data_IF_593044156695
#
_entry.id   IF_593044156695
#
_cell.length_a   1.000
_cell.length_b   1.000
_cell.length_c   1.000
_cell.angle_alpha   90.00
_cell.angle_beta   90.00
_cell.angle_gamma   90.00
#
_symmetry.space_group_name_H-M   'P 1'
#
loop_
_entity.id
_entity.type
_entity.pdbx_description
1 polymer ?
#
# COMPACT_ATOMS: atom_id res chain seq x y z
N UNK A 1 59.01 -28.58 -54.25
CA UNK A 1 59.68 -27.76 -55.40
C UNK A 1 60.71 -28.32 -55.36
N UNK A 2 60.86 -29.18 -57.27
CA UNK A 2 62.05 -29.71 -57.19
C UNK A 2 63.17 -28.78 -57.40
N UNK A 3 63.98 -27.98 -56.82
CA UNK A 3 64.99 -26.90 -56.84
C UNK A 3 66.06 -27.62 -57.71
N UNK A 4 66.57 -28.19 -59.22
CA UNK A 4 67.37 -28.90 -59.50
C UNK A 4 68.56 -27.63 -59.88
N UNK A 5 68.72 -26.99 -59.25
CA UNK A 5 69.67 -25.48 -59.52
C UNK A 5 70.98 -25.74 -58.78
N UNK A 6 72.21 -25.66 -59.37
CA UNK A 6 73.51 -26.02 -58.80
C UNK A 6 73.81 -24.92 -58.39
N UNK A 7 74.48 -24.96 -57.15
CA UNK A 7 75.44 -23.71 -56.04
C UNK A 7 75.72 -22.90 -56.97
N UNK A 8 76.61 -21.96 -56.51
CA UNK A 8 77.53 -21.04 -57.26
C UNK A 8 78.71 -21.44 -57.54
N UNK A 9 79.06 -22.70 -56.40
CA UNK A 9 80.65 -23.23 -56.47
C UNK A 9 80.99 -24.57 -57.41
N UNK A 10 79.59 -25.39 -57.77
CA UNK A 10 79.21 -26.00 -58.82
C UNK A 10 79.55 -25.55 -60.08
N UNK A 11 78.27 -24.42 -60.08
CA UNK A 11 78.44 -23.28 -61.87
C UNK A 11 79.67 -23.09 -61.83
N UNK A 12 80.73 -22.73 -61.22
CA UNK A 12 81.66 -22.26 -61.32
C UNK A 12 82.87 -22.87 -61.60
N UNK A 13 82.80 -24.07 -61.07
CA UNK A 13 83.80 -25.29 -61.49
C UNK A 13 83.68 -25.58 -63.10
N UNK A 14 82.44 -25.92 -63.49
CA UNK A 14 82.69 -25.32 -65.31
C UNK A 14 83.23 -24.57 -65.69
N UNK A 15 83.95 -23.29 -65.07
CA UNK A 15 84.75 -21.97 -66.10
C UNK A 15 85.74 -21.74 -65.53
N UNK A 16 86.49 -22.71 -64.83
CA UNK A 16 87.63 -23.15 -64.48
C UNK A 16 88.79 -23.01 -65.76
N UNK A 17 90.39 -22.48 -65.24
CA UNK A 17 91.03 -22.57 -66.95
C UNK A 17 91.28 -23.75 -67.02
N UNK A 18 91.51 -24.02 -68.51
CA UNK A 18 91.45 -25.22 -69.41
C UNK A 18 90.20 -26.02 -69.47
N UNK A 19 88.83 -25.85 -68.61
CA UNK A 19 87.65 -26.37 -68.79
C UNK A 19 87.04 -25.56 -70.08
N UNK A 20 86.59 -26.40 -70.79
CA UNK A 20 85.27 -25.52 -71.86
C UNK A 20 84.07 -26.01 -71.49
N UNK A 21 83.53 -25.38 -70.99
CA UNK A 21 81.72 -25.26 -70.69
C UNK A 21 80.81 -25.70 -72.31
N UNK A 22 80.13 -26.47 -71.60
CA UNK A 22 79.15 -27.18 -72.93
C UNK A 22 78.10 -25.64 -73.04
N UNK A 23 77.11 -26.06 -73.94
CA UNK A 23 76.18 -25.00 -74.39
C UNK A 23 74.78 -25.31 -72.86
N UNK A 24 74.83 -26.25 -72.76
CA UNK A 24 73.72 -26.61 -71.42
C UNK A 24 74.33 -26.19 -69.88
N UNK A 25 76.02 -25.84 -69.98
CA UNK A 25 76.34 -25.45 -68.76
C UNK A 25 76.33 -23.39 -68.62
N UNK A 26 76.53 -23.04 -69.90
CA UNK A 26 76.00 -21.77 -70.14
C UNK A 26 74.53 -21.44 -69.67
N UNK A 27 73.57 -22.30 -70.11
CA UNK A 27 72.11 -21.90 -70.03
C UNK A 27 72.09 -21.87 -68.50
N UNK A 28 72.72 -23.10 -68.09
CA UNK A 28 72.69 -23.09 -66.30
C UNK A 28 73.05 -21.90 -65.84
N UNK A 29 73.97 -21.48 -66.13
CA UNK A 29 74.85 -19.93 -65.58
C UNK A 29 74.07 -18.90 -65.70
N UNK A 30 73.23 -18.74 -66.92
CA UNK A 30 72.34 -17.70 -67.52
C UNK A 30 71.01 -17.72 -66.05
N UNK A 31 70.32 -19.03 -65.95
CA UNK A 31 69.12 -19.48 -65.52
C UNK A 31 69.46 -18.91 -64.00
N UNK A 32 70.96 -19.02 -63.24
CA UNK A 32 71.22 -18.71 -62.23
C UNK A 32 71.41 -17.29 -61.80
N UNK A 33 71.55 -16.12 -62.36
CA UNK A 33 71.13 -15.06 -62.67
C UNK A 33 70.20 -14.39 -62.46
N UNK A 34 69.42 -13.36 -61.92
CA UNK A 34 68.35 -12.42 -61.64
C UNK A 34 68.16 -12.10 -62.66
N UNK A 35 67.09 -11.81 -64.00
CA UNK A 35 66.26 -11.18 -64.94
C UNK A 35 65.48 -10.38 -64.27
N UNK A 36 65.70 -9.14 -64.32
CA UNK A 36 64.71 -8.22 -63.75
C UNK A 36 63.54 -7.83 -64.47
N UNK A 37 63.12 -8.22 -65.77
CA UNK A 37 61.77 -8.32 -65.92
C UNK A 37 61.04 -9.67 -65.91
N UNK A 38 61.65 -10.86 -65.68
CA UNK A 38 61.30 -12.24 -65.83
C UNK A 38 60.73 -12.59 -64.09
N UNK A 39 62.40 -12.23 -63.44
CA UNK A 39 61.86 -12.05 -62.18
C UNK A 39 61.15 -11.27 -61.22
N UNK A 40 60.47 -10.24 -62.16
CA UNK A 40 59.75 -8.75 -61.26
C UNK A 40 60.47 -7.87 -60.14
N UNK A 41 62.10 -7.98 -60.53
CA UNK A 41 62.32 -7.19 -59.20
C UNK A 41 63.49 -6.72 -60.15
N UNK A 42 63.17 -5.18 -59.61
CA UNK A 42 63.94 -3.90 -59.94
C UNK A 42 64.59 -3.23 -58.86
N UNK A 43 65.46 -2.44 -59.28
CA UNK A 43 65.84 -1.15 -58.51
C UNK A 43 66.01 0.13 -59.07
N UNK A 44 65.08 0.67 -59.55
CA UNK A 44 64.95 1.93 -59.93
C UNK A 44 66.16 2.94 -59.31
N UNK A 45 66.67 4.04 -60.72
CA UNK A 45 67.51 5.24 -60.30
C UNK A 45 66.82 5.94 -58.69
N UNK A 46 67.72 6.16 -57.70
CA UNK A 46 67.62 6.88 -56.59
C UNK A 46 66.52 6.43 -55.73
N UNK A 47 65.94 4.91 -56.02
CA UNK A 47 64.57 4.32 -55.19
C UNK A 47 64.52 3.15 -55.01
N UNK A 48 63.79 2.42 -53.86
CA UNK A 48 63.88 1.20 -52.87
C UNK A 48 64.06 0.13 -54.45
N UNK A 49 64.51 -1.16 -53.75
CA UNK A 49 64.24 -2.58 -54.32
C UNK A 49 62.06 -2.64 -54.67
N UNK A 50 61.86 -2.53 -55.91
CA UNK A 50 60.98 -2.75 -56.25
C UNK A 50 60.49 -4.51 -56.73
N UNK A 51 59.46 -4.85 -56.26
CA UNK A 51 58.91 -6.09 -56.75
C UNK A 51 57.10 -5.81 -57.47
N UNK A 52 57.36 -6.60 -58.46
CA UNK A 52 56.36 -7.05 -58.99
C UNK A 52 55.63 -7.89 -59.02
N UNK A 53 53.96 -7.99 -58.32
CA UNK A 53 53.83 -9.16 -58.01
C UNK A 53 52.97 -9.96 -59.31
N UNK A 54 53.35 -11.53 -58.94
CA UNK A 54 52.71 -12.02 -60.35
C UNK A 54 51.48 -12.70 -60.32
N UNK A 55 50.81 -12.54 -60.97
CA UNK A 55 49.00 -12.45 -61.41
C UNK A 55 48.57 -11.39 -62.01
N UNK A 56 47.70 -11.19 -62.43
CA UNK A 56 46.56 -10.35 -63.37
C UNK A 56 45.49 -9.36 -62.57
N UNK A 57 44.63 -8.45 -63.10
CA UNK A 57 44.21 -7.81 -61.83
C UNK A 57 42.98 -8.22 -61.60
N UNK A 58 42.70 -9.59 -62.03
CA UNK A 58 41.71 -10.03 -61.93
C UNK A 58 42.32 -11.46 -60.99
N UNK A 59 42.92 -11.45 -60.77
CA UNK A 59 43.33 -12.58 -59.50
C UNK A 59 44.27 -11.99 -58.36
N UNK A 60 44.67 -13.10 -57.55
CA UNK A 60 45.44 -12.67 -56.35
C UNK A 60 46.94 -12.89 -56.89
N UNK A 61 47.35 -11.62 -56.74
CA UNK A 61 48.84 -11.50 -57.21
C UNK A 61 49.88 -11.63 -56.24
N UNK A 62 50.86 -12.43 -56.24
CA UNK A 62 51.54 -13.16 -55.21
C UNK A 62 52.59 -12.44 -55.49
N UNK A 63 53.32 -11.53 -54.15
CA UNK A 63 54.69 -10.74 -54.06
C UNK A 63 56.04 -11.76 -53.80
N UNK A 64 55.99 -12.74 -53.15
CA UNK A 64 57.00 -12.95 -51.94
C UNK A 64 56.54 -14.23 -51.08
N UNK A 65 56.70 -15.01 -51.51
CA UNK A 65 56.65 -16.36 -50.68
C UNK A 65 58.14 -17.12 -49.47
N UNK A 66 58.03 -17.05 -48.87
CA UNK A 66 58.24 -17.72 -47.78
C UNK A 66 58.74 -19.14 -47.11
N UNK A 67 59.05 -20.05 -47.37
CA UNK A 67 59.39 -21.61 -47.50
C UNK A 67 60.32 -21.84 -46.36
N UNK A 68 59.47 -22.73 -45.34
CA UNK A 68 60.77 -23.05 -44.17
C UNK A 68 61.19 -24.02 -44.82
N UNK A 69 61.12 -24.79 -45.68
CA UNK A 69 61.77 -25.87 -46.39
C UNK A 69 61.15 -25.54 -47.83
N UNK A 70 62.12 -26.05 -48.80
CA UNK A 70 61.76 -26.01 -50.31
C UNK A 70 61.07 -27.12 -50.82
N UNK A 71 61.09 -28.51 -50.02
CA UNK A 71 60.68 -29.49 -49.96
C UNK A 71 59.35 -29.55 -49.84
N UNK A 72 58.59 -28.36 -49.08
CA UNK A 72 56.98 -28.35 -49.05
C UNK A 72 56.52 -27.58 -49.86
N UNK A 73 55.60 -28.14 -50.05
CA UNK A 73 54.58 -27.87 -51.57
C UNK A 73 54.11 -26.80 -51.65
N UNK A 74 53.76 -26.46 -50.71
CA UNK A 74 53.61 -24.76 -49.75
C UNK A 74 54.48 -23.67 -49.56
N UNK A 75 54.54 -22.58 -49.82
CA UNK A 75 55.22 -21.65 -48.70
C UNK A 75 54.81 -21.49 -47.70
N UNK A 76 55.12 -21.31 -46.37
CA UNK A 76 54.84 -21.32 -44.84
C UNK A 76 54.22 -20.02 -44.89
N UNK A 77 54.39 -18.57 -45.26
CA UNK A 77 53.58 -17.24 -45.46
C UNK A 77 54.19 -16.91 -47.05
N UNK A 78 52.84 -16.13 -47.27
CA UNK A 78 52.96 -15.49 -48.80
C UNK A 78 52.67 -13.92 -48.43
N UNK A 79 53.14 -13.49 -49.22
CA UNK A 79 52.93 -11.71 -48.80
C UNK A 79 52.22 -11.39 -50.60
N UNK A 80 51.54 -10.58 -50.69
CA UNK A 80 50.71 -10.79 -52.15
C UNK A 80 49.65 -9.66 -51.89
N UNK A 81 49.58 -9.00 -53.19
CA UNK A 81 47.92 -8.13 -53.32
C UNK A 81 46.48 -8.98 -53.49
N UNK A 82 46.07 -8.11 -53.36
CA UNK A 82 44.39 -8.53 -54.50
C UNK A 82 44.09 -9.97 -53.80
N UNK A 83 43.68 -10.62 -52.94
CA UNK A 83 43.21 -11.33 -52.25
C UNK A 83 42.01 -11.68 -52.46
N UNK A 84 41.32 -12.81 -53.02
CA UNK A 84 39.92 -13.21 -53.36
C UNK A 84 39.05 -13.71 -52.26
N UNK A 85 38.01 -13.34 -52.40
CA UNK A 85 36.80 -14.21 -50.97
C UNK A 85 36.52 -15.81 -51.30
N UNK A 86 36.38 -15.83 -52.68
CA UNK A 86 36.22 -16.78 -53.25
C UNK A 86 37.48 -17.61 -54.47
N UNK A 87 38.03 -18.60 -54.45
CA UNK A 87 38.61 -18.44 -55.50
C UNK A 87 38.32 -19.02 -56.65
N UNK A 88 36.98 -19.40 -56.92
CA UNK A 88 35.97 -20.09 -57.78
C UNK A 88 35.29 -18.26 -58.50
N UNK A 89 35.33 -17.18 -58.18
CA UNK A 89 34.70 -16.19 -58.51
C UNK A 89 36.10 -15.09 -58.57
N UNK A 90 36.49 -14.88 -59.69
CA UNK A 90 37.70 -13.96 -60.21
C UNK A 90 37.09 -12.73 -59.86
N UNK A 91 35.33 -12.42 -59.74
CA UNK A 91 34.81 -10.66 -59.14
C UNK A 91 35.17 -10.66 -57.75
N UNK A 92 35.64 -11.50 -56.92
CA UNK A 92 35.58 -11.65 -55.75
C UNK A 92 36.96 -10.96 -54.81
N UNK A 93 37.66 -9.93 -55.73
CA UNK A 93 38.62 -9.85 -55.50
C UNK A 93 38.51 -8.38 -54.07
N UNK A 94 40.08 -8.49 -53.42
CA UNK A 94 39.73 -7.40 -52.76
C UNK A 94 41.12 -6.38 -52.58
N UNK A 95 41.16 -5.32 -53.31
CA UNK A 95 42.20 -4.77 -53.60
C UNK A 95 42.92 -4.28 -52.72
N UNK A 96 44.46 -4.64 -52.24
CA UNK A 96 45.01 -4.29 -50.67
C UNK A 96 46.09 -5.44 -50.76
N UNK A 97 46.99 -4.98 -49.61
CA UNK A 97 48.14 -6.06 -49.56
C UNK A 97 47.69 -7.17 -48.61
N UNK A 98 47.99 -8.22 -48.68
CA UNK A 98 47.64 -9.54 -47.65
C UNK A 98 48.91 -10.31 -47.32
N UNK A 99 48.76 -10.99 -46.35
CA UNK A 99 49.36 -12.11 -45.71
C UNK A 99 48.90 -13.06 -45.24
N UNK A 100 49.25 -14.03 -46.49
CA UNK A 100 48.40 -15.49 -45.88
C UNK A 100 49.46 -16.72 -45.34
N UNK A 101 48.76 -17.72 -44.94
CA UNK A 101 49.54 -18.89 -44.47
C UNK A 101 49.33 -19.57 -45.51
N UNK A 102 50.27 -21.02 -45.46
CA UNK A 102 50.46 -22.01 -46.29
C UNK A 102 48.95 -22.90 -46.81
N UNK A 103 48.07 -22.33 -46.11
CA UNK A 103 46.66 -22.77 -46.51
C UNK A 103 45.82 -21.55 -47.92
N UNK A 104 46.59 -20.47 -48.00
CA UNK A 104 46.17 -19.38 -48.52
C UNK A 104 45.14 -18.30 -47.61
N UNK A 105 44.99 -18.93 -46.16
CA UNK A 105 44.14 -17.84 -45.68
C UNK A 105 44.62 -16.63 -45.20
N UNK A 106 44.03 -15.30 -45.72
CA UNK A 106 43.96 -14.44 -44.87
C UNK A 106 44.70 -14.40 -43.23
N UNK A 107 46.01 -13.60 -43.08
CA UNK A 107 45.89 -13.37 -41.22
C UNK A 107 46.27 -12.16 -41.39
N UNK A 108 46.66 -11.00 -42.20
CA UNK A 108 46.27 -9.78 -41.76
C UNK A 108 45.95 -9.10 -43.54
N UNK A 109 45.56 -7.96 -43.77
CA UNK A 109 44.98 -7.75 -44.78
C UNK A 109 45.02 -6.10 -44.72
N UNK A 110 45.51 -5.32 -45.56
CA UNK A 110 45.14 -3.68 -45.82
C UNK A 110 44.68 -3.63 -46.39
N UNK A 111 43.45 -3.01 -46.87
CA UNK A 111 42.45 -2.47 -47.61
C UNK A 111 43.41 -1.04 -48.15
N UNK A 112 43.66 -1.42 -49.96
CA UNK A 112 43.95 -0.05 -51.01
C UNK A 112 42.68 0.61 -50.62
N UNK A 113 42.93 1.63 -50.55
CA UNK A 113 42.57 3.49 -50.86
C UNK A 113 41.60 3.53 -49.81
N UNK A 114 40.94 2.52 -49.09
CA UNK A 114 40.37 2.55 -47.65
C UNK A 114 41.28 2.66 -46.18
N UNK A 115 42.34 2.16 -46.43
CA UNK A 115 43.12 1.70 -45.34
C UNK A 115 42.46 0.77 -44.19
N UNK A 116 41.23 0.08 -44.16
CA UNK A 116 40.94 -1.21 -43.12
C UNK A 116 41.40 -2.15 -42.96
N UNK A 117 41.64 -2.29 -41.88
CA UNK A 117 42.59 -3.55 -41.48
C UNK A 117 41.84 -4.71 -41.06
N UNK A 118 42.17 -5.89 -41.86
CA UNK A 118 41.57 -7.26 -41.50
C UNK A 118 42.13 -7.93 -40.91
N UNK A 119 42.32 -8.95 -39.81
CA UNK A 119 43.11 -9.42 -39.21
C UNK A 119 42.57 -11.16 -39.35
N UNK A 120 42.35 -11.70 -39.87
CA UNK A 120 41.70 -13.33 -40.49
C UNK A 120 40.51 -12.89 -41.08
N UNK A 121 40.68 -12.14 -41.48
CA UNK A 121 39.56 -11.52 -43.08
C UNK A 121 39.63 -10.63 -43.83
N UNK A 122 39.62 -10.89 -45.64
CA UNK A 122 39.91 -9.49 -46.26
C UNK A 122 38.55 -8.83 -47.02
N UNK A 123 37.61 -9.13 -45.87
CA UNK A 123 36.52 -7.90 -45.94
C UNK A 123 36.75 -7.59 -44.47
N UNK A 124 37.25 -6.40 -44.06
CA UNK A 124 36.90 -5.76 -43.13
C UNK A 124 36.02 -4.45 -43.43
N UNK A 125 34.71 -5.00 -41.92
CA UNK A 125 33.85 -3.94 -42.06
C UNK A 125 33.71 -2.42 -41.18
N UNK A 126 35.23 -2.76 -40.71
CA UNK A 126 35.55 -1.36 -39.96
C UNK A 126 36.87 -0.93 -40.06
N UNK A 127 37.84 0.06 -39.61
CA UNK A 127 39.23 0.06 -40.07
C UNK A 127 40.08 -0.74 -39.32
N UNK A 128 39.27 -1.42 -38.41
CA UNK A 128 39.80 -2.90 -37.76
C UNK A 128 39.21 -4.13 -37.52
N UNK A 129 38.99 -4.67 -38.42
CA UNK A 129 38.10 -6.23 -38.37
C UNK A 129 39.13 -7.57 -37.72
N UNK A 130 38.70 -8.28 -36.31
CA UNK A 130 39.59 -9.32 -36.29
C UNK A 130 38.25 -10.39 -36.30
N UNK A 131 38.90 -11.02 -36.98
CA UNK A 131 37.73 -12.39 -37.18
C UNK A 131 38.46 -13.34 -36.25
N UNK A 132 37.86 -14.12 -35.45
CA UNK A 132 38.43 -15.20 -34.70
C UNK A 132 38.26 -16.54 -35.02
N UNK A 133 38.26 -17.25 -35.01
CA UNK A 133 38.07 -18.90 -34.97
C UNK A 133 37.47 -19.54 -33.92
N UNK A 134 36.13 -20.21 -34.22
CA UNK A 134 35.37 -20.86 -32.76
C UNK A 134 36.49 -21.54 -31.98
N UNK A 135 35.84 -21.25 -30.91
CA UNK A 135 36.91 -21.51 -29.32
C UNK A 135 38.19 -20.83 -28.76
N UNK A 136 38.89 -20.10 -29.77
CA UNK A 136 39.86 -18.79 -29.19
C UNK A 136 39.16 -17.64 -28.74
N UNK A 137 40.03 -16.95 -27.95
CA UNK A 137 39.75 -15.10 -27.87
C UNK A 137 39.80 -14.63 -29.21
N UNK A 138 39.11 -13.51 -29.38
CA UNK A 138 39.39 -12.49 -30.78
C UNK A 138 40.43 -11.80 -30.46
N UNK A 139 40.38 -11.39 -28.90
CA UNK A 139 41.38 -10.78 -28.53
C UNK A 139 41.27 -10.77 -27.22
N UNK A 140 43.01 -10.89 -26.26
CA UNK A 140 43.51 -11.12 -25.57
C UNK A 140 44.59 -10.49 -24.50
N UNK A 141 44.41 -10.21 -23.24
CA UNK A 141 45.76 -9.82 -22.69
C UNK A 141 45.84 -10.91 -21.71
N UNK A 142 47.32 -11.68 -21.75
CA UNK A 142 47.70 -12.67 -20.73
C UNK A 142 48.69 -12.01 -19.28
N UNK A 143 48.09 -12.52 -18.16
CA UNK A 143 48.78 -12.60 -17.24
C UNK A 143 50.65 -13.02 -17.44
N UNK A 144 51.47 -11.67 -17.26
CA UNK A 144 52.43 -12.70 -17.34
C UNK A 144 53.47 -13.93 -16.35
N UNK A 145 52.82 -13.84 -15.28
CA UNK A 145 52.99 -14.98 -14.21
C UNK A 145 52.24 -16.16 -14.46
N UNK A 146 51.06 -15.82 -14.84
CA UNK A 146 50.33 -17.33 -14.85
C UNK A 146 50.08 -17.74 -16.63
N UNK A 147 50.51 -16.66 -17.24
CA UNK A 147 49.96 -17.26 -18.74
C UNK A 147 48.81 -17.05 -18.83
N UNK A 148 47.65 -16.95 -18.19
CA UNK A 148 46.01 -16.83 -18.58
C UNK A 148 45.47 -15.69 -18.74
N UNK A 149 44.54 -15.52 -19.18
CA UNK A 149 43.59 -14.54 -20.06
C UNK A 149 43.27 -13.53 -19.00
N UNK A 150 43.39 -12.60 -18.81
CA UNK A 150 43.54 -11.44 -17.95
C UNK A 150 42.05 -10.09 -18.22
N UNK A 151 42.23 -10.37 -19.67
CA UNK A 151 41.14 -9.84 -20.19
C UNK A 151 41.13 -10.34 -21.58
N UNK A 152 39.94 -10.76 -21.91
CA UNK A 152 39.23 -11.34 -23.20
C UNK A 152 37.48 -10.82 -23.74
N UNK A 153 38.14 -10.61 -25.53
CA UNK A 153 37.02 -10.48 -25.95
C UNK A 153 36.64 -11.60 -26.80
N UNK A 154 35.61 -12.24 -26.94
CA UNK A 154 35.31 -13.73 -27.11
C UNK A 154 33.88 -13.82 -28.17
N UNK A 155 34.01 -15.01 -29.45
CA UNK A 155 32.76 -15.44 -29.56
C UNK A 155 32.24 -16.98 -28.80
N UNK A 156 31.59 -17.43 -28.33
CA UNK A 156 31.09 -18.54 -28.19
C UNK A 156 29.34 -18.87 -29.00
N UNK A 157 29.24 -19.96 -29.82
CA UNK A 157 27.95 -20.66 -30.08
C UNK A 157 26.91 -19.02 -30.71
N UNK A 158 27.46 -17.69 -31.75
CA UNK A 158 27.09 -16.83 -32.01
C UNK A 158 27.34 -15.58 -30.56
N UNK A 159 27.41 -15.93 -29.27
CA UNK A 159 26.99 -15.09 -28.08
C UNK A 159 28.81 -13.99 -28.43
N UNK A 160 28.39 -13.24 -28.24
CA UNK A 160 29.86 -12.49 -27.69
C UNK A 160 30.03 -12.26 -26.75
N UNK A 161 31.19 -12.18 -25.65
CA UNK A 161 31.80 -11.88 -24.60
C UNK A 161 32.77 -11.29 -24.57
N UNK A 162 32.46 -9.93 -23.37
CA UNK A 162 33.92 -9.62 -23.05
C UNK A 162 34.22 -9.80 -21.39
N UNK A 163 35.03 -10.44 -20.75
CA UNK A 163 35.54 -10.63 -19.84
C UNK A 163 36.87 -10.09 -18.74
N UNK A 164 36.96 -9.71 -17.51
CA UNK A 164 38.03 -9.42 -16.75
C UNK A 164 38.35 -10.70 -16.01
N UNK A 165 39.77 -11.68 -16.32
CA UNK A 165 39.86 -12.93 -15.41
C UNK A 165 40.24 -12.58 -14.35
N UNK A 166 40.30 -13.11 -13.15
CA UNK A 166 41.14 -13.84 -11.96
C UNK A 166 42.69 -14.94 -12.44
N UNK A 167 43.75 -14.28 -11.90
CA UNK A 167 44.96 -15.37 -12.11
C UNK A 167 44.23 -16.75 -11.79
N UNK A 168 43.06 -17.21 -10.93
CA UNK A 168 42.82 -17.73 -10.75
C UNK A 168 41.85 -18.68 -12.79
N UNK A 169 41.16 -17.95 -13.25
CA UNK A 169 40.76 -18.15 -14.55
C UNK A 169 39.33 -18.02 -14.30
N UNK A 170 38.97 -17.35 -13.05
CA UNK A 170 37.37 -16.99 -12.91
C UNK A 170 37.40 -15.18 -13.20
N UNK A 171 36.28 -15.62 -14.05
CA UNK A 171 35.82 -13.90 -14.29
C UNK A 171 35.50 -12.69 -13.54
N UNK A 172 36.36 -12.17 -13.03
CA UNK A 172 35.56 -10.89 -11.66
C UNK A 172 34.78 -9.91 -12.39
N UNK A 173 34.68 -9.82 -13.50
CA UNK A 173 33.86 -9.19 -14.70
C UNK A 173 33.56 -9.95 -15.59
N UNK A 174 31.89 -9.84 -16.42
CA UNK A 174 31.67 -10.80 -17.79
C UNK A 174 30.29 -9.92 -18.05
N UNK A 175 30.29 -9.42 -18.95
CA UNK A 175 29.17 -9.36 -19.75
C UNK A 175 29.01 -10.52 -21.22
N UNK A 176 27.82 -11.17 -21.22
CA UNK A 176 27.61 -12.23 -21.97
C UNK A 176 25.81 -12.34 -22.18
N UNK A 177 25.78 -12.27 -23.33
CA UNK A 177 24.29 -12.96 -23.60
C UNK A 177 23.13 -11.58 -23.31
N UNK A 178 23.99 -10.30 -23.46
CA UNK A 178 23.11 -9.16 -22.67
C UNK A 178 22.62 -9.12 -21.70
N UNK A 179 24.13 -9.88 -20.76
CA UNK A 179 23.73 -9.92 -19.16
C UNK A 179 25.13 -9.21 -18.51
N UNK A 180 24.90 -8.79 -17.69
CA UNK A 180 26.17 -8.09 -16.55
C UNK A 180 26.51 -9.13 -15.79
N UNK A 181 28.11 -9.46 -14.94
CA UNK A 181 28.21 -9.87 -13.77
C UNK A 181 29.30 -9.43 -13.19
N UNK A 182 29.53 -9.27 -11.84
CA UNK A 182 30.51 -8.35 -11.37
C UNK A 182 30.65 -10.12 -9.73
N UNK A 183 31.50 -10.31 -10.10
CA UNK A 183 31.86 -10.91 -9.39
C UNK A 183 32.42 -13.07 -10.23
N UNK A 184 32.62 -13.75 -9.41
CA UNK A 184 32.97 -15.37 -10.05
C UNK A 184 31.93 -16.21 -10.64
N UNK A 185 31.81 -16.68 -11.96
CA UNK A 185 31.03 -17.30 -12.56
C UNK A 185 30.27 -16.70 -13.60
N UNK A 186 29.31 -17.63 -14.15
CA UNK A 186 28.41 -16.55 -15.55
C UNK A 186 27.00 -16.29 -15.31
N UNK A 187 26.86 -14.76 -16.14
CA UNK A 187 25.44 -14.45 -16.13
C UNK A 187 24.61 -15.08 -15.59
N UNK A 188 23.60 -15.09 -14.47
CA UNK A 188 22.54 -15.72 -14.65
C UNK A 188 21.19 -14.54 -14.90
N UNK A 189 21.68 -13.75 -15.05
CA UNK A 189 20.16 -12.33 -14.28
C UNK A 189 20.92 -11.10 -15.21
N UNK A 190 20.22 -10.64 -15.64
CA UNK A 190 20.39 -9.01 -16.44
C UNK A 190 21.84 -8.46 -15.80
N UNK A 191 21.47 -7.94 -14.69
CA UNK A 191 22.57 -7.43 -13.62
C UNK A 191 22.90 -8.31 -12.62
N UNK A 192 24.06 -9.11 -11.83
CA UNK A 192 24.30 -10.16 -10.76
C UNK A 192 25.61 -9.62 -10.49
N UNK A 193 25.89 -9.48 -8.79
CA UNK A 193 27.07 -9.38 -8.71
C UNK A 193 26.84 -10.31 -6.89
N UNK A 194 28.23 -10.46 -6.96
CA UNK A 194 29.02 -11.79 -6.47
C UNK A 194 30.27 -11.66 -5.79
N UNK A 195 29.84 -11.34 -4.00
CA UNK A 195 31.10 -11.24 -3.18
C UNK A 195 31.90 -12.27 -2.74
N UNK A 196 32.97 -12.13 -2.73
CA UNK A 196 33.65 -12.50 -1.97
C UNK A 196 33.71 -13.51 -1.02
N UNK A 197 33.95 -14.91 -1.48
CA UNK A 197 33.68 -15.86 -0.07
C UNK A 197 34.03 -15.83 1.14
N UNK A 198 33.66 -15.56 2.23
CA UNK A 198 34.03 -14.95 3.47
C UNK A 198 33.31 -15.84 3.92
N UNK A 199 33.30 -17.35 4.32
CA UNK A 199 32.66 -18.11 5.61
C UNK A 199 31.05 -18.52 5.47
N UNK A 200 31.43 -19.44 4.57
CA UNK A 200 30.29 -20.39 4.32
C UNK A 200 29.10 -20.23 3.58
N UNK A 201 28.81 -19.39 3.05
CA UNK A 201 27.51 -19.15 2.53
C UNK A 201 27.56 -18.49 0.96
N UNK A 202 27.78 -18.70 -0.45
CA UNK A 202 27.84 -18.42 -1.48
C UNK A 202 26.40 -17.22 -1.37
N UNK A 203 26.84 -15.92 -0.91
CA UNK A 203 25.80 -14.65 -1.38
C UNK A 203 26.25 -14.06 -2.56
N UNK A 204 25.29 -14.34 -3.29
CA UNK A 204 25.00 -13.12 -4.31
C UNK A 204 24.57 -12.47 -3.71
N UNK A 205 25.79 -11.60 -4.03
CA UNK A 205 25.62 -9.77 -2.96
C UNK A 205 24.20 -8.96 -3.45
N UNK A 206 23.99 -8.92 -4.56
CA UNK A 206 22.99 -8.72 -5.16
C UNK A 206 22.08 -9.00 -6.34
N UNK A 207 20.92 -9.43 -6.92
CA UNK A 207 20.37 -9.99 -8.34
C UNK A 207 19.53 -8.94 -8.82
N UNK A 208 19.07 -8.86 -9.81
CA UNK A 208 18.49 -7.52 -10.23
C UNK A 208 17.81 -8.54 -11.80
N UNK A 209 16.64 -8.31 -11.74
CA UNK A 209 15.82 -8.92 -12.73
C UNK A 209 14.91 -8.15 -12.89
N UNK A 210 13.87 -9.03 -14.33
CA UNK A 210 12.34 -7.66 -14.86
C UNK A 210 11.65 -7.58 -13.68
N UNK A 211 11.89 -8.75 -12.67
CA UNK A 211 10.48 -9.00 -11.62
C UNK A 211 11.24 -8.80 -10.09
N UNK A 212 12.37 -8.80 -10.20
CA UNK A 212 13.05 -8.40 -8.44
C UNK A 212 14.35 -8.01 -8.69
N UNK A 213 14.85 -7.55 -7.27
CA UNK A 213 15.85 -6.81 -7.01
C UNK A 213 16.05 -7.80 -5.59
N UNK A 214 16.83 -8.63 -5.67
CA UNK A 214 17.24 -9.74 -4.38
C UNK A 214 19.03 -8.64 -3.90
N UNK A 215 19.26 -9.03 -2.50
CA UNK A 215 19.81 -8.95 -1.71
C UNK A 215 20.15 -10.13 -0.82
N UNK A 216 21.51 -10.34 -0.78
CA UNK A 216 22.33 -10.98 -0.26
C UNK A 216 21.91 -13.22 0.01
N UNK A 217 22.53 -13.76 0.59
CA UNK A 217 21.94 -15.06 0.83
C UNK A 217 22.21 -15.45 -1.01
N UNK A 218 21.49 -16.44 -1.10
CA UNK A 218 21.74 -17.50 -2.56
C UNK A 218 21.10 -16.46 -3.41
N UNK A 219 20.37 -15.40 -2.93
CA UNK A 219 19.37 -14.96 -4.12
C UNK A 219 18.40 -15.82 -4.49
N UNK A 220 17.57 -16.78 -3.93
CA UNK A 220 16.66 -17.59 -4.30
C UNK A 220 15.08 -17.14 -4.06
N UNK A 221 14.75 -16.03 -4.15
CA UNK A 221 13.60 -15.66 -3.38
C UNK A 221 13.54 -15.06 -1.84
N UNK A 222 12.57 -15.84 -1.24
CA UNK A 222 12.27 -16.06 0.29
C UNK A 222 13.60 -16.90 0.95
N UNK A 223 14.64 -17.05 0.01
CA UNK A 223 15.63 -17.96 0.99
C UNK A 223 16.14 -17.36 2.13
N UNK A 224 17.08 -17.81 3.02
CA UNK A 224 17.65 -17.33 4.10
C UNK A 224 18.73 -16.33 4.32
N UNK A 225 18.92 -15.30 4.79
CA UNK A 225 19.87 -14.33 4.82
C UNK A 225 19.52 -13.75 3.23
N UNK A 226 18.27 -13.40 2.80
CA UNK A 226 17.80 -12.98 1.69
C UNK A 226 17.11 -12.11 1.64
N UNK A 227 16.47 -10.52 1.26
CA UNK A 227 15.70 -9.88 1.20
C UNK A 227 15.49 -9.57 -0.32
N UNK A 228 13.92 -8.92 -0.24
CA UNK A 228 13.59 -9.25 -1.37
C UNK A 228 12.48 -7.44 -1.94
N UNK A 229 12.79 -7.17 -2.41
CA UNK A 229 11.56 -6.02 -3.48
C UNK A 229 11.43 -6.78 -4.99
N UNK A 230 10.12 -6.92 -4.96
CA UNK A 230 9.21 -7.48 -6.19
C UNK A 230 8.04 -7.13 -6.41
N UNK A 231 7.87 -7.48 -8.16
CA UNK A 231 6.38 -7.54 -8.75
C UNK A 231 6.21 -8.75 -8.89
N UNK A 232 5.32 -9.38 -8.04
CA UNK A 232 4.33 -10.52 -8.65
C UNK A 232 3.29 -10.30 -9.88
N UNK A 233 2.95 -11.57 -9.80
CA UNK A 233 1.92 -11.94 -11.48
C UNK A 233 0.58 -10.97 -11.02
N UNK A 234 0.65 -10.67 -10.26
CA UNK A 234 -0.67 -10.15 -10.21
C UNK A 234 -0.47 -8.23 -9.74
N UNK A 235 0.57 -8.56 -10.12
CA UNK A 235 1.31 -6.70 -10.16
C UNK A 235 1.45 -5.92 -8.69
N UNK A 236 1.59 -6.60 -7.60
CA UNK A 236 1.75 -6.51 -6.15
C UNK A 236 3.01 -6.27 -5.88
N UNK A 237 3.08 -5.34 -5.44
CA UNK A 237 4.56 -4.96 -4.75
C UNK A 237 4.74 -5.33 -3.61
N UNK A 238 5.97 -6.50 -3.42
CA UNK A 238 6.21 -7.18 -2.32
C UNK A 238 7.72 -6.76 -2.00
N UNK A 239 7.70 -6.87 -0.92
CA UNK A 239 8.81 -6.52 0.15
C UNK A 239 9.07 -7.04 1.17
N UNK A 240 9.69 -8.05 1.00
CA UNK A 240 10.78 -8.85 2.27
C UNK A 240 12.14 -8.62 2.91
N UNK A 241 11.84 -7.89 4.18
CA UNK A 241 13.29 -7.82 4.55
C UNK A 241 14.27 -9.18 4.91
N UNK A 242 15.23 -8.93 5.37
CA UNK A 242 16.28 -10.05 5.38
C UNK A 242 15.57 -11.15 6.36
N UNK A 243 16.20 -12.25 6.23
CA UNK A 243 15.99 -13.23 7.36
C UNK A 243 17.17 -13.48 8.28
N UNK A 244 17.12 -14.14 9.24
CA UNK A 244 18.01 -14.48 10.19
C UNK A 244 18.54 -15.42 10.00
N UNK A 245 19.87 -16.07 9.74
CA UNK A 245 20.44 -17.41 9.57
C UNK A 245 19.30 -18.22 8.58
N UNK A 246 18.88 -19.19 9.65
CA UNK A 246 17.89 -19.94 9.91
C UNK A 246 16.38 -20.20 9.59
N UNK A 247 16.17 -18.77 10.00
CA UNK A 247 14.26 -19.01 9.93
C UNK A 247 13.62 -18.02 9.50
N UNK A 248 12.65 -18.19 8.42
CA UNK A 248 12.37 -16.74 7.44
C UNK A 248 11.02 -16.12 8.23
N UNK A 249 10.64 -16.86 9.17
CA UNK A 249 9.83 -15.76 10.49
C UNK A 249 10.28 -14.71 11.22
N UNK A 250 11.62 -14.90 10.91
CA UNK A 250 12.47 -13.46 11.52
C UNK A 250 12.44 -12.30 10.69
N UNK A 251 11.85 -12.21 9.23
CA UNK A 251 12.20 -11.19 8.85
C UNK A 251 11.60 -9.85 8.97
N UNK A 252 12.00 -8.67 8.93
CA UNK A 252 11.72 -7.56 9.53
C UNK A 252 11.53 -6.30 8.85
N UNK A 253 10.42 -5.44 8.29
CA UNK A 253 10.98 -4.52 7.78
C UNK A 253 10.81 -3.45 8.54
N UNK A 254 11.57 -2.63 8.61
CA UNK A 254 11.19 -0.70 9.06
C UNK A 254 10.79 -0.03 8.35
N UNK A 255 10.10 0.58 8.15
CA UNK A 255 9.43 1.88 7.63
C UNK A 255 9.59 3.27 8.22
N UNK A 256 10.65 3.76 8.03
CA UNK A 256 10.90 5.01 8.47
C UNK A 256 10.40 6.33 7.98
N UNK A 257 9.38 6.84 8.26
CA UNK A 257 8.52 8.14 7.64
C UNK A 257 8.38 9.18 8.56
N UNK A 258 9.47 9.90 8.63
CA UNK A 258 9.50 11.17 9.52
C UNK A 258 8.95 11.97 9.56
N UNK A 259 8.08 12.79 8.20
CA UNK A 259 6.52 13.29 8.11
C UNK A 259 5.69 12.19 7.78
N UNK A 260 5.28 11.07 8.39
CA UNK A 260 3.90 10.48 8.18
C UNK A 260 3.56 9.47 6.98
N UNK A 261 2.68 8.61 6.81
CA UNK A 261 2.59 7.77 5.75
C UNK A 261 0.83 7.80 5.21
N UNK A 262 0.96 7.81 3.78
CA UNK A 262 -0.23 8.06 3.39
C UNK A 262 -0.14 6.71 2.48
N UNK A 263 -1.94 5.66 3.26
CA UNK A 263 -2.15 4.76 2.48
C UNK A 263 -3.58 4.81 1.88
N UNK A 264 -3.72 4.82 0.51
CA UNK A 264 -4.85 4.88 0.01
C UNK A 264 -5.34 3.19 -0.47
N UNK A 265 -6.90 3.21 0.09
CA UNK A 265 -7.07 1.97 0.29
C UNK A 265 -7.57 1.33 1.35
N UNK A 266 -8.09 -0.30 1.20
CA UNK A 266 -7.63 -1.10 2.43
C UNK A 266 -6.50 -1.31 2.97
N UNK A 267 -6.29 -1.29 4.55
CA UNK A 267 -5.41 -2.13 4.96
C UNK A 267 -5.65 -2.89 5.72
N UNK A 268 -4.96 -3.83 5.56
CA UNK A 268 -5.28 -5.68 6.09
C UNK A 268 -3.75 -5.93 6.96
N UNK A 269 -3.56 -5.60 8.35
CA UNK A 269 -2.73 -6.30 9.00
C UNK A 269 -3.22 -7.11 10.20
N UNK A 270 -2.13 -8.31 10.42
CA UNK A 270 -2.46 -9.19 11.48
C UNK A 270 -1.84 -9.48 12.79
N UNK A 271 -1.01 -8.46 13.09
CA UNK A 271 -0.57 -8.51 13.82
C UNK A 271 0.41 -6.98 14.09
N UNK A 272 -0.35 -6.16 14.54
CA UNK A 272 -0.16 -4.93 15.43
C UNK A 272 -0.05 -5.49 16.89
N UNK A 273 1.49 -4.86 16.77
CA UNK A 273 2.10 -5.22 17.99
C UNK A 273 1.25 -4.39 18.90
N UNK A 274 0.44 -4.84 20.01
CA UNK A 274 0.36 -3.76 21.20
C UNK A 274 1.75 -3.01 22.00
N UNK A 275 2.15 -2.22 21.00
CA UNK A 275 2.86 -1.16 21.78
C UNK A 275 1.96 0.13 22.32
N UNK A 276 1.77 0.43 23.17
CA UNK A 276 1.58 1.44 23.64
C UNK A 276 0.53 2.62 23.16
N UNK A 277 -0.45 2.73 23.05
CA UNK A 277 -1.63 3.78 22.99
C UNK A 277 -1.35 4.20 21.94
N UNK A 278 -2.00 4.00 20.54
CA UNK A 278 -2.04 5.02 19.46
C UNK A 278 -2.67 6.67 20.10
N UNK A 279 -2.63 6.84 21.45
CA UNK A 279 -3.60 7.60 21.20
C UNK A 279 -2.76 8.34 22.54
N UNK A 280 -1.53 8.10 23.27
CA UNK A 280 -0.28 8.22 23.84
C UNK A 280 0.22 10.01 22.96
N UNK A 281 -0.29 11.19 23.65
CA UNK A 281 0.05 12.71 23.55
C UNK A 281 -0.81 12.90 22.01
N UNK A 282 -1.82 13.30 22.16
CA UNK A 282 -2.65 13.95 21.11
C UNK A 282 -2.42 13.71 19.70
N UNK A 283 -2.52 12.48 19.70
CA UNK A 283 -2.69 11.66 17.89
C UNK A 283 -4.35 12.15 17.88
N UNK A 284 -5.02 13.13 18.00
CA UNK A 284 -6.30 13.55 17.34
C UNK A 284 -7.30 12.21 16.68
N UNK A 285 -8.35 12.48 17.53
CA UNK A 285 -9.74 11.92 17.44
C UNK A 285 -10.12 12.15 16.19
N UNK A 286 -9.80 12.57 15.09
CA UNK A 286 -10.24 12.91 14.18
C UNK A 286 -10.52 12.29 12.82
N UNK A 287 -10.23 10.62 13.14
CA UNK A 287 -10.20 9.76 11.99
C UNK A 287 -10.96 8.16 12.30
N UNK A 288 -11.57 8.36 13.50
CA UNK A 288 -12.26 6.98 13.55
C UNK A 288 -14.14 7.29 13.21
N UNK A 289 -14.03 7.24 12.23
CA UNK A 289 -15.40 7.80 12.33
C UNK A 289 -16.80 6.33 12.31
N UNK A 290 -17.85 6.57 13.76
CA UNK A 290 -19.25 7.27 13.49
C UNK A 290 -20.12 6.00 13.59
N UNK A 291 -19.91 4.73 14.01
CA UNK A 291 -20.95 3.83 14.36
C UNK A 291 -21.15 3.76 15.78
N UNK A 292 -19.90 3.11 16.16
CA UNK A 292 -19.50 2.17 17.58
C UNK A 292 -19.50 3.23 18.92
N UNK A 293 -18.79 4.07 19.09
CA UNK A 293 -18.59 5.72 19.77
C UNK A 293 -19.70 6.21 19.73
N UNK A 294 -20.53 6.35 18.88
CA UNK A 294 -21.58 7.19 19.31
C UNK A 294 -23.03 6.12 20.14
N UNK A 295 -23.08 4.77 19.93
CA UNK A 295 -24.20 4.09 20.50
C UNK A 295 -23.17 3.81 22.29
N UNK A 296 -22.25 3.29 22.43
CA UNK A 296 -21.53 3.27 23.61
C UNK A 296 -21.58 5.24 24.58
N UNK A 297 -21.37 5.94 23.53
CA UNK A 297 -21.35 7.66 24.50
C UNK A 297 -22.66 8.36 24.84
N UNK A 298 -23.93 7.55 24.14
CA UNK A 298 -25.18 7.90 24.43
C UNK A 298 -26.00 7.05 25.13
N UNK A 299 -25.90 5.70 25.17
CA UNK A 299 -25.96 4.24 25.81
C UNK A 299 -25.81 4.92 27.58
N UNK A 300 -24.12 4.88 27.78
CA UNK A 300 -23.95 5.65 29.01
C UNK A 300 -24.46 6.85 29.43
N UNK A 301 -24.72 8.03 28.66
CA UNK A 301 -25.34 9.09 29.21
C UNK A 301 -27.24 8.82 29.72
N UNK A 302 -27.66 7.87 28.70
CA UNK A 302 -29.42 8.05 28.62
C UNK A 302 -29.40 6.19 29.13
N UNK A 303 -29.66 5.77 30.07
CA UNK A 303 -29.80 4.25 30.06
C UNK A 303 -31.42 4.18 29.95
N UNK A 304 -31.14 2.72 29.31
CA UNK A 304 -32.73 2.59 28.93
C UNK A 304 -33.81 2.58 30.24
N UNK A 305 -34.62 3.07 29.96
CA UNK A 305 -36.01 3.34 30.85
C UNK A 305 -35.82 4.81 31.36
N UNK A 306 -35.19 5.61 30.85
CA UNK A 306 -35.07 7.27 31.09
C UNK A 306 -36.46 7.45 30.57
N UNK A 307 -37.58 8.79 31.57
CA UNK A 307 -38.60 8.90 30.83
C UNK A 307 -38.58 10.67 30.50
N UNK A 308 -38.54 11.28 29.88
CA UNK A 308 -38.18 12.90 29.34
C UNK A 308 -39.82 13.25 28.97
N UNK A 309 -39.90 14.26 28.91
CA UNK A 309 -41.04 15.20 28.53
C UNK A 309 -40.48 15.43 26.80
N UNK A 310 -41.49 15.24 26.15
CA UNK A 310 -41.80 15.21 24.54
C UNK A 310 -42.80 16.04 24.64
N UNK A 311 -42.74 17.46 23.42
CA UNK A 311 -43.47 18.27 22.72
C UNK A 311 -44.12 17.79 21.33
N UNK A 312 -43.68 16.78 20.66
CA UNK A 312 -43.80 16.08 19.83
C UNK A 312 -44.91 15.24 19.46
N UNK A 313 -45.85 15.00 18.40
CA UNK A 313 -46.98 14.31 18.41
C UNK A 313 -46.84 13.24 18.34
N UNK A 314 -45.06 12.35 17.93
CA UNK A 314 -45.15 10.63 17.87
C UNK A 314 -43.52 11.09 18.35
N UNK A 315 -43.44 9.73 19.12
CA UNK A 315 -42.20 9.62 19.54
C UNK A 315 -41.09 8.84 18.77
N UNK A 316 -39.88 9.50 18.88
CA UNK A 316 -38.52 9.06 17.97
C UNK A 316 -38.12 7.72 17.78
N UNK A 317 -37.40 7.40 16.52
CA UNK A 317 -36.41 6.17 16.84
C UNK A 317 -35.86 5.69 17.87
N UNK A 318 -35.77 4.76 18.71
CA UNK A 318 -35.27 3.75 20.19
C UNK A 318 -36.21 4.70 21.09
N UNK A 319 -37.38 4.97 21.27
CA UNK A 319 -38.29 5.66 22.66
C UNK A 319 -39.52 5.33 21.23
N UNK A 320 -40.44 5.48 23.26
CA UNK A 320 -41.69 4.90 23.27
C UNK A 320 -42.82 5.91 23.81
N UNK A 321 -43.67 6.10 23.81
CA UNK A 321 -44.75 6.37 24.60
C UNK A 321 -44.66 6.04 25.79
N UNK A 322 -45.24 6.67 26.86
CA UNK A 322 -45.46 5.96 28.28
C UNK A 322 -47.13 6.38 28.21
N UNK A 323 -47.68 5.31 27.26
CA UNK A 323 -48.87 4.89 27.54
C UNK A 323 -49.37 3.70 27.90
N UNK A 324 -48.47 2.61 28.51
CA UNK A 324 -49.21 1.57 29.51
C UNK A 324 -48.86 0.29 27.95
N UNK A 325 -48.50 0.36 26.56
CA UNK A 325 -48.31 -0.17 25.88
C UNK A 325 -46.82 -1.00 25.58
N UNK A 326 -46.31 -2.09 25.18
CA UNK A 326 -45.26 -2.46 25.12
C UNK A 326 -44.27 -2.46 26.75
N UNK A 327 -45.14 -2.63 27.45
CA UNK A 327 -44.39 -2.50 28.68
C UNK A 327 -44.16 -1.07 29.40
N UNK A 328 -44.26 -0.23 28.89
CA UNK A 328 -43.89 1.01 29.50
C UNK A 328 -45.25 1.50 30.66
N UNK A 329 -44.44 2.05 31.20
CA UNK A 329 -45.73 2.87 32.46
C UNK A 329 -46.77 3.65 31.41
N UNK A 330 -48.46 4.01 31.76
CA UNK A 330 -48.87 4.90 31.65
C UNK A 330 -49.21 5.81 32.06
N UNK A 331 -48.58 7.42 31.68
CA UNK A 331 -48.76 8.15 32.47
C UNK A 331 -49.52 9.36 31.93
N UNK A 332 -50.35 8.82 30.48
CA UNK A 332 -51.05 9.21 30.15
C UNK A 332 -52.20 10.16 31.18
N UNK A 333 -52.28 11.20 30.84
CA UNK A 333 -53.43 12.57 31.47
C UNK A 333 -53.06 12.53 33.07
N UNK A 334 -51.79 11.89 33.57
CA UNK A 334 -51.14 11.80 34.76
C UNK A 334 -49.98 13.01 34.95
N UNK A 335 -50.23 13.45 36.58
CA UNK A 335 -49.26 14.46 37.21
C UNK A 335 -48.09 13.54 38.11
N UNK A 336 -46.78 13.57 37.60
CA UNK A 336 -45.99 13.25 37.94
C UNK A 336 -45.38 13.46 39.57
N UNK A 337 -45.53 12.74 40.55
CA UNK A 337 -45.04 13.30 41.52
C UNK A 337 -43.51 12.15 41.99
N UNK A 338 -42.68 12.76 42.77
CA UNK A 338 -41.41 12.01 43.09
C UNK A 338 -41.22 10.61 44.03
N UNK A 339 -41.09 9.56 44.15
CA UNK A 339 -40.87 9.38 45.05
C UNK A 339 -40.31 8.91 46.09
N UNK A 340 -41.15 9.00 47.45
CA UNK A 340 -40.70 9.52 48.60
C UNK A 340 -40.78 8.39 49.57
N UNK A 341 -40.64 6.91 48.93
CA UNK A 341 -40.50 5.97 49.85
C UNK A 341 -41.60 5.39 51.15
N UNK A 342 -42.93 6.25 51.41
CA UNK A 342 -43.79 6.35 52.34
C UNK A 342 -44.74 6.52 51.60
N UNK A 343 -45.87 6.16 52.54
CA UNK A 343 -47.66 6.61 52.18
C UNK A 343 -47.98 6.24 50.87
N UNK A 344 -48.50 7.09 49.85
CA UNK A 344 -48.83 6.76 48.72
C UNK A 344 -48.31 6.62 47.40
N UNK A 345 -46.61 7.77 48.19
CA UNK A 345 -45.53 7.48 47.13
C UNK A 345 -44.43 6.40 47.40
N UNK A 346 -44.90 5.24 47.99
CA UNK A 346 -44.11 4.05 48.53
C UNK A 346 -43.73 2.69 47.67
N UNK A 347 -44.37 3.20 46.61
CA UNK A 347 -43.90 2.22 45.50
C UNK A 347 -44.34 2.76 43.87
N UNK A 348 -42.98 2.63 43.08
CA UNK A 348 -43.21 3.19 41.97
C UNK A 348 -44.22 2.65 40.82
N UNK A 349 -45.36 3.13 40.45
CA UNK A 349 -46.43 3.02 39.81
C UNK A 349 -47.72 3.14 40.35
N UNK A 350 -47.35 3.64 41.28
CA UNK A 350 -48.83 3.66 42.30
C UNK A 350 -49.49 5.23 41.77
N UNK A 351 -50.64 5.41 41.83
CA UNK A 351 -51.59 6.12 41.28
C UNK A 351 -52.55 6.65 41.99
N UNK A 352 -52.96 8.02 42.40
CA UNK A 352 -54.05 8.83 43.25
C UNK A 352 -54.63 10.22 42.69
N UNK A 353 -55.12 10.77 43.09
CA UNK A 353 -55.45 11.92 43.11
C UNK A 353 -57.00 12.06 42.19
N UNK A 354 -57.63 13.23 41.74
CA UNK A 354 -58.83 13.28 40.90
C UNK A 354 -58.70 15.21 40.38
N UNK A 355 -58.93 14.62 39.56
CA UNK A 355 -59.19 15.75 38.33
C UNK A 355 -60.43 16.60 38.69
N UNK A 356 -61.44 16.39 39.41
CA UNK A 356 -62.36 17.20 40.18
C UNK A 356 -62.89 16.44 41.19
N UNK A 357 -63.08 17.34 42.30
CA UNK A 357 -63.68 17.17 43.84
C UNK A 357 -65.02 17.88 43.76
N UNK A 358 -66.06 16.69 44.49
CA UNK A 358 -67.24 17.00 45.21
C UNK A 358 -66.99 17.11 46.63
N UNK A 359 -67.68 18.38 47.02
CA UNK A 359 -68.03 18.96 48.70
C UNK A 359 -68.79 17.57 48.98
N UNK A 360 -68.33 17.13 50.15
CA UNK A 360 -69.53 15.81 51.05
C UNK A 360 -70.04 17.38 52.53
N UNK A 361 -70.94 17.02 53.12
CA UNK A 361 -71.35 17.30 54.39
C UNK A 361 -69.87 16.80 55.10
N UNK A 362 -69.22 16.29 55.22
CA UNK A 362 -68.12 16.23 55.81
C UNK A 362 -66.76 17.31 55.84
N UNK A 363 -67.16 17.69 54.68
CA UNK A 363 -66.05 18.77 54.08
C UNK A 363 -66.53 20.22 54.55
N UNK A 364 -67.90 20.57 55.01
CA UNK A 364 -68.50 22.39 55.05
C UNK A 364 -67.98 22.37 56.34
N UNK A 365 -67.67 23.69 56.70
CA UNK A 365 -66.97 23.97 58.03
C UNK A 365 -68.69 24.14 58.77
N UNK A 366 -68.61 24.52 60.08
CA UNK A 366 -69.16 24.22 61.37
C UNK A 366 -70.24 25.43 60.90
N UNK A 367 -72.03 25.29 60.93
CA UNK A 367 -72.32 26.49 60.90
C UNK A 367 -73.95 26.38 60.89
N UNK A 368 -74.49 27.62 61.65
CA UNK A 368 -75.67 27.08 62.21
C UNK A 368 -76.82 28.33 61.75
N UNK A 369 -78.13 28.09 61.56
CA UNK A 369 -79.23 28.73 60.91
C UNK A 369 -79.69 29.33 62.31
N UNK A 370 -79.69 30.46 62.41
CA UNK A 370 -80.74 30.90 63.21
C UNK A 370 -81.78 31.98 62.52
N UNK A 371 -83.08 31.94 63.29
CA UNK A 371 -84.07 32.26 63.10
C UNK A 371 -85.32 32.81 64.21
N UNK A 372 -85.56 34.39 64.26
CA UNK A 372 -86.39 34.70 65.35
C UNK A 372 -88.15 34.23 64.73
N UNK A 373 -88.89 34.09 65.25
CA UNK A 373 -89.99 34.06 65.07
C UNK A 373 -90.64 35.02 66.22
N UNK A 374 -91.62 35.93 65.89
CA UNK A 374 -91.80 37.07 66.82
C UNK A 374 -92.60 36.38 68.27
N UNK A 375 -92.81 37.90 69.25
CA UNK A 375 -93.02 36.93 70.16
C UNK A 375 -94.45 37.44 70.58
N UNK A 376 -95.65 37.68 69.75
CA UNK A 376 -96.88 37.92 69.42
C UNK A 376 -97.68 36.52 70.19
N UNK A 377 -97.58 36.34 71.55
CA UNK A 377 -98.77 35.21 71.97
C UNK A 377 -99.06 35.40 73.57
N UNK A 378 -98.37 35.89 74.56
CA UNK A 378 -99.04 35.94 75.51
C UNK A 378 -99.47 37.31 75.69
N UNK A 379 -100.80 37.70 76.54
CA UNK A 379 -101.28 38.50 76.57
C UNK A 379 -102.28 38.54 78.11
N UNK A 380 -102.95 39.56 78.21
CA UNK A 380 -103.61 39.80 79.87
C UNK A 380 -105.25 40.58 79.45
N UNK A 381 -105.71 40.18 80.03
CA UNK A 381 -106.74 40.92 80.73
C UNK A 381 -107.27 41.30 81.46
N UNK A 382 -108.00 42.87 81.51
CA UNK A 382 -108.10 43.69 82.67
C UNK A 382 -109.86 43.57 83.16
N UNK A 383 -110.54 43.53 84.16
CA UNK A 383 -111.70 43.70 84.01
C UNK A 383 -112.12 44.63 85.55
N UNK A 384 -113.18 44.88 85.97
CA UNK A 384 -113.06 46.06 87.03
C UNK A 384 -113.95 45.14 87.67
N UNK A 385 -113.86 45.01 88.91
CA UNK A 385 -115.18 44.74 89.79
C UNK A 385 -115.17 45.24 91.20
N UNK A 386 -115.59 45.22 92.27
CA UNK A 386 -116.44 45.51 93.29
C UNK A 386 -114.96 45.30 94.21
N UNK A 387 -115.00 45.69 95.71
CA UNK A 387 -114.15 45.85 96.94
C UNK A 387 -115.00 45.30 97.90
N UNK A 388 -114.60 43.46 97.73
CA UNK A 388 -114.35 43.01 98.86
C UNK A 388 -113.39 42.02 99.36
N UNK A 389 -113.04 41.98 100.66
CA UNK A 389 -111.83 41.41 101.11
C UNK A 389 -112.08 40.27 100.95
N UNK A 390 -111.87 38.95 99.88
CA UNK A 390 -111.75 37.80 99.41
C UNK A 390 -111.09 37.39 98.84
N UNK A 391 -110.78 35.75 98.90
CA UNK A 391 -110.04 34.82 98.33
C UNK A 391 -108.55 34.93 97.28
N UNK A 392 -109.23 35.44 96.72
CA UNK A 392 -108.28 35.60 95.25
C UNK A 392 -109.28 35.53 93.86
N UNK A 393 -110.37 35.09 94.46
CA UNK A 393 -111.55 34.52 93.24
C UNK A 393 -112.17 35.52 92.88
N UNK A 394 -112.74 36.29 92.00
CA UNK A 394 -113.21 37.76 91.18
C UNK A 394 -114.57 37.10 90.91
N UNK A 395 -115.75 37.34 91.91
CA UNK A 395 -117.20 37.01 91.90
C UNK A 395 -117.65 38.64 92.00
N UNK A 396 -117.93 39.58 91.40
CA UNK A 396 -118.17 40.81 92.13
C UNK A 396 -120.03 41.18 91.49
N UNK A 397 -120.81 41.16 92.14
CA UNK A 397 -122.21 41.30 92.66
C UNK A 397 -122.20 42.12 93.90
N UNK A 398 -122.38 43.45 93.81
CA UNK A 398 -121.95 44.60 95.12
C UNK A 398 -123.45 45.70 94.97
N UNK A 399 -124.72 45.32 95.62
CA UNK A 399 -125.61 46.42 95.88
C UNK A 399 -125.13 47.37 96.45
N UNK A 400 -124.39 48.72 95.91
CA UNK A 400 -123.98 49.79 96.90
C UNK A 400 -123.27 50.43 96.82
N UNK A 401 -123.32 51.87 95.75
CA UNK A 401 -122.69 53.03 95.09
C UNK A 401 -121.05 53.15 95.81
N UNK A 402 -120.38 53.04 95.79
CA UNK A 402 -119.18 54.34 95.23
C UNK A 402 -117.82 52.70 95.56
N UNK A 403 -117.30 52.77 94.66
CA UNK A 403 -115.55 52.31 94.67
C UNK A 403 -115.15 51.30 93.70
N UNK A 404 -115.04 51.25 92.62
CA UNK A 404 -114.95 49.92 91.66
C UNK A 404 -112.62 49.48 91.52
N UNK A 405 -112.51 48.79 91.56
CA UNK A 405 -111.31 48.27 91.36
C UNK A 405 -110.61 47.41 90.27
N UNK A 406 -110.22 47.96 89.20
CA UNK A 406 -109.75 47.33 88.10
C UNK A 406 -108.21 45.82 88.47
N UNK A 407 -108.58 44.80 88.46
CA UNK A 407 -107.82 43.40 88.50
C UNK A 407 -107.72 42.99 86.97
N UNK A 408 -106.59 42.06 87.05
CA UNK A 408 -105.61 41.43 85.55
C UNK A 408 -105.73 40.43 85.84
N UNK A 409 -106.28 39.43 84.58
CA UNK A 409 -105.49 38.20 84.40
C UNK A 409 -103.90 38.38 84.70
N UNK A 410 -103.77 36.54 84.54
CA UNK A 410 -102.01 35.59 84.55
C UNK A 410 -102.23 36.02 83.26
N UNK A 411 -100.88 36.52 82.96
CA UNK A 411 -100.35 36.04 81.35
C UNK A 411 -100.21 35.03 80.79
N UNK A 412 -100.95 34.01 79.96
CA UNK A 412 -100.50 32.57 79.73
C UNK A 412 -100.81 32.57 78.31
N UNK A 413 -99.35 32.24 77.20
CA UNK A 413 -99.25 31.82 75.74
C UNK A 413 -98.25 31.24 75.32
N UNK A 414 -97.26 30.64 76.46
CA UNK A 414 -96.44 29.98 76.00
C UNK A 414 -96.54 28.76 74.36
N UNK A 415 -95.93 29.01 73.96
CA UNK A 415 -96.12 28.20 73.02
C UNK A 415 -94.96 28.41 71.60
N UNK A 416 -94.32 27.39 71.00
CA UNK A 416 -92.98 27.32 70.04
C UNK A 416 -93.19 27.31 68.47
N UNK A 417 -92.91 27.62 68.01
CA UNK A 417 -92.98 27.98 66.49
C UNK A 417 -91.76 27.40 66.01
N UNK A 418 -91.46 26.44 65.03
CA UNK A 418 -91.02 25.47 64.46
C UNK A 418 -90.65 26.21 62.92
N UNK A 419 -89.66 26.20 62.57
CA UNK A 419 -89.14 26.59 61.02
C UNK A 419 -88.32 26.11 59.91
N UNK A 420 -88.00 25.42 59.15
CA UNK A 420 -87.47 24.77 58.35
C UNK A 420 -86.87 26.04 57.13
N UNK A 421 -85.40 25.68 56.79
CA UNK A 421 -84.92 26.07 55.48
C UNK A 421 -84.59 25.20 54.50
N UNK A 422 -84.90 25.91 53.78
CA UNK A 422 -84.70 24.56 52.23
C UNK A 422 -83.18 24.58 52.11
N UNK A 423 -83.37 22.87 51.78
CA UNK A 423 -81.49 22.75 51.21
C UNK A 423 -80.81 23.78 49.90
N UNK A 424 -79.31 23.97 50.15
CA UNK A 424 -79.17 24.93 48.83
C UNK A 424 -77.83 24.52 48.68
N UNK A 425 -77.70 24.43 47.68
CA UNK A 425 -76.46 23.57 47.06
C UNK A 425 -76.74 22.81 45.70
N UNK A 426 -76.49 22.16 44.80
CA UNK A 426 -76.26 21.15 43.59
C UNK A 426 -75.01 20.38 43.76
N UNK A 427 -74.47 19.77 44.63
CA UNK A 427 -73.42 18.88 44.79
C UNK A 427 -72.26 18.82 43.30
N UNK A 428 -72.33 19.81 42.50
CA UNK A 428 -71.59 19.87 41.09
C UNK A 428 -69.69 19.60 41.73
N UNK A 429 -68.80 18.97 40.93
CA UNK A 429 -67.70 19.14 41.56
C UNK A 429 -66.74 20.36 41.08
N UNK A 430 -65.66 20.63 41.70
CA UNK A 430 -65.09 21.38 41.12
C UNK A 430 -63.69 21.31 40.71
N UNK A 431 -62.97 21.79 39.70
CA UNK A 431 -61.49 21.21 39.21
C UNK A 431 -60.74 21.40 39.87
N UNK A 432 -59.77 20.71 40.51
CA UNK A 432 -59.07 20.05 41.06
C UNK A 432 -57.21 20.53 40.86
N UNK A 433 -57.35 20.49 39.66
CA UNK A 433 -56.08 20.74 39.08
C UNK A 433 -55.27 22.19 38.64
N UNK A 434 -54.21 22.62 38.82
CA UNK A 434 -53.44 23.63 38.82
C UNK A 434 -53.12 23.67 37.49
N UNK A 435 -53.01 25.12 37.07
CA UNK A 435 -52.83 25.25 35.69
C UNK A 435 -51.95 24.95 35.17
N UNK A 436 -52.46 23.70 33.85
CA UNK A 436 -51.27 22.87 33.23
C UNK A 436 -50.79 23.14 31.39
N UNK A 437 -49.98 22.61 31.40
CA UNK A 437 -49.37 22.71 29.47
C UNK A 437 -49.72 21.05 29.48
N UNK A 438 -49.79 20.82 28.48
CA UNK A 438 -49.92 19.10 27.76
C UNK A 438 -48.23 19.21 26.91
N UNK A 439 -47.97 17.84 27.29
CA UNK A 439 -46.51 17.01 27.08
C UNK A 439 -46.94 15.78 26.69
N UNK A 440 -46.25 15.26 26.06
CA UNK A 440 -45.98 13.66 25.91
C UNK A 440 -44.97 13.11 26.92
N UNK A 441 -45.03 12.11 27.41
CA UNK A 441 -44.24 11.56 28.22
C UNK A 441 -43.70 10.59 27.39
N UNK A 442 -42.58 10.43 27.23
CA UNK A 442 -41.61 9.31 26.02
C UNK A 442 -40.52 8.36 27.36
N UNK A 443 -40.27 7.26 26.87
CA UNK A 443 -38.88 6.28 27.30
C UNK A 443 -38.04 5.73 26.63
N UNK A 444 -36.90 6.06 26.76
CA UNK A 444 -35.65 5.05 25.82
C UNK A 444 -36.02 3.67 26.42
N UNK A 445 -36.18 2.99 24.88
CA UNK A 445 -35.79 1.79 24.56
C UNK A 445 -34.63 1.35 24.86
#
# INVERSE_FOLDING_TARGET
>A
MEINKKNRTELKNYFLATKIPTEKQFAELIEATFNQVEDGITKPQGGPIALEADGDASGTQRVLDLFSSFEDDNPTWSLGLNPRVDSNLPESNKPGLNISDSSGQSKLYIQSGGGNVGIGTIEPEARLTVKGKSKQPIIAAKSHSSGKNIFEVSQENQAGSLSLNKEDGNSHFIVKNGKVRIGEGEPEAPLSVVGAQEDQIPTSAMNISSESILFGGANAGRGLRSAQVSIDKENVLNIFGMASGDNETTRKLNIYAEGGMNVKGLLSASNFSKREDLDANDASDQRISTQKAVKAYVDNRLPQGVICMWSGAQAPAGWALCNGENGTPNLTGKFVVGFGGNGDYNAIGNKGGAEQVTLTKGNLPAHSHTGVTNNTGAHKHDFTGAKASGDGSATGSSRDFYGSTTRTTASSGDHKHYFTTNETGNNQPHENRPPYYVLAYIIKL
#
